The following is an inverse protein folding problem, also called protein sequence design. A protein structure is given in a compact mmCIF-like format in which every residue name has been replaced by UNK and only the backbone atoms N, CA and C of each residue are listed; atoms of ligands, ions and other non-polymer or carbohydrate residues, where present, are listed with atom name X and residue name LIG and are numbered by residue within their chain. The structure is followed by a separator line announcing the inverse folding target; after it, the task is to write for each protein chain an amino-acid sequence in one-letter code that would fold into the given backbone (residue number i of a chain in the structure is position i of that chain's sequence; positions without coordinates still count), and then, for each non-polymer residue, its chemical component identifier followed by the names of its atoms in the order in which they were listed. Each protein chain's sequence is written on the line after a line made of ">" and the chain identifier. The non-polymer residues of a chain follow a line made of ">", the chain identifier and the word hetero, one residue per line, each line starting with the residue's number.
data_IF_411355830904
#
_entry.id   IF_411355830904
#
_cell.length_a   1.000
_cell.length_b   1.000
_cell.length_c   1.000
_cell.angle_alpha   90.00
_cell.angle_beta   90.00
_cell.angle_gamma   90.00
#
_symmetry.space_group_name_H-M   'P 1'
#
loop_
_entity.id
_entity.type
_entity.pdbx_description
1 polymer ?
#
# COMPACT_ATOMS: atom_id res chain seq x y z
N UNK A 1 -34.27 11.29 37.96
CA UNK A 1 -33.01 11.99 37.66
C UNK A 1 -31.45 10.98 37.85
N UNK A 2 -31.90 9.64 37.89
CA UNK A 2 -30.64 8.85 37.80
C UNK A 2 -30.67 7.69 36.37
N UNK A 3 -31.66 7.87 35.97
CA UNK A 3 -32.09 6.92 34.76
C UNK A 3 -31.61 7.68 33.82
N UNK A 4 -31.52 8.75 33.14
CA UNK A 4 -31.05 9.70 32.60
C UNK A 4 -29.40 9.76 32.49
N UNK A 5 -28.45 9.68 33.60
CA UNK A 5 -27.68 9.74 34.03
C UNK A 5 -26.76 8.36 33.22
N UNK A 6 -27.66 6.93 33.44
CA UNK A 6 -27.28 5.91 32.75
C UNK A 6 -27.50 6.17 31.63
N UNK A 7 -28.15 6.38 30.45
CA UNK A 7 -28.47 6.34 29.56
C UNK A 7 -27.19 7.27 28.74
N UNK A 8 -26.84 8.66 29.47
CA UNK A 8 -26.14 9.43 29.00
C UNK A 8 -24.50 8.84 28.73
N UNK A 9 -24.26 7.95 29.94
CA UNK A 9 -22.80 6.81 29.88
C UNK A 9 -23.08 6.15 29.32
N UNK A 10 -24.25 5.43 28.95
CA UNK A 10 -24.04 4.30 27.84
C UNK A 10 -23.58 4.70 26.23
N UNK A 11 -24.81 6.01 26.09
CA UNK A 11 -24.39 6.61 24.91
C UNK A 11 -22.24 7.00 24.50
N UNK A 12 -22.06 7.32 25.66
CA UNK A 12 -20.60 8.01 25.66
C UNK A 12 -19.83 6.79 25.71
N UNK A 13 -20.14 5.25 26.24
CA UNK A 13 -19.56 4.33 26.08
C UNK A 13 -19.68 3.61 24.86
N UNK A 14 -21.38 3.85 24.38
CA UNK A 14 -20.87 2.95 22.88
C UNK A 14 -20.23 4.11 21.77
N UNK A 15 -20.34 5.42 22.12
CA UNK A 15 -19.01 6.67 20.87
C UNK A 15 -18.19 6.01 21.67
N UNK A 16 -17.44 5.90 21.96
CA UNK A 16 -15.80 5.44 22.58
C UNK A 16 -15.62 4.21 22.25
N UNK A 17 -16.55 2.77 22.28
CA UNK A 17 -16.01 1.79 21.22
C UNK A 17 -16.45 2.13 19.96
N UNK A 18 -17.13 2.71 19.31
CA UNK A 18 -16.97 2.70 17.78
C UNK A 18 -16.05 3.84 17.24
N UNK A 19 -15.60 4.41 18.63
CA UNK A 19 -13.45 4.43 17.55
C UNK A 19 -13.05 4.04 17.55
N UNK A 20 -13.02 3.49 18.78
CA UNK A 20 -12.29 2.23 19.53
C UNK A 20 -12.07 1.25 18.32
N UNK A 21 -13.01 0.94 17.81
CA UNK A 21 -12.95 -0.18 16.29
C UNK A 21 -12.51 0.65 15.36
N UNK A 22 -12.64 1.87 14.64
CA UNK A 22 -12.57 2.88 13.92
C UNK A 22 -11.32 2.88 13.37
N UNK A 23 -10.01 2.19 13.92
CA UNK A 23 -9.04 2.57 13.02
C UNK A 23 -7.93 2.11 13.99
N UNK A 24 -7.29 1.56 14.44
CA UNK A 24 -6.06 0.51 15.38
C UNK A 24 -5.51 0.00 13.53
N UNK A 25 -4.71 1.29 13.02
CA UNK A 25 -3.79 1.02 12.15
C UNK A 25 -2.53 0.35 12.52
N UNK A 26 -2.89 -0.64 11.72
CA UNK A 26 -1.49 -1.40 11.82
C UNK A 26 -0.10 -0.80 11.23
N UNK A 27 1.08 -0.79 12.39
CA UNK A 27 2.33 -0.49 12.10
C UNK A 27 2.88 -2.03 11.03
N UNK A 28 3.76 -1.68 9.95
CA UNK A 28 4.15 -2.90 9.57
C UNK A 28 5.40 -1.76 8.75
N UNK A 29 6.67 -2.92 9.34
CA UNK A 29 7.88 -2.47 8.26
C UNK A 29 8.24 -3.17 7.20
N UNK A 30 8.18 -2.97 6.00
CA UNK A 30 8.25 -3.51 4.90
C UNK A 30 9.48 -4.32 4.47
N UNK A 31 10.64 -3.65 4.70
CA UNK A 31 11.50 -4.40 5.00
C UNK A 31 11.89 -5.38 5.30
N UNK A 32 11.19 -5.91 6.33
CA UNK A 32 10.84 -7.20 7.05
C UNK A 32 10.36 -8.26 6.37
N UNK A 33 9.60 -8.04 5.15
CA UNK A 33 9.33 -9.38 4.18
C UNK A 33 10.47 -9.89 4.10
N UNK A 34 9.90 -11.12 3.11
CA UNK A 34 10.61 -12.07 2.77
C UNK A 34 10.95 -11.41 1.12
N UNK A 35 12.71 -11.43 0.94
CA UNK A 35 13.25 -10.79 -0.43
C UNK A 35 12.93 -12.37 -1.32
N UNK A 36 12.00 -11.83 -2.59
CA UNK A 36 11.76 -12.19 -3.38
C UNK A 36 12.29 -11.68 -5.16
N UNK A 37 12.56 -12.83 -5.61
CA UNK A 37 13.19 -12.56 -7.34
C UNK A 37 11.94 -12.04 -7.85
N UNK A 38 12.31 -11.44 -8.84
CA UNK A 38 11.38 -10.85 -9.96
C UNK A 38 10.94 -12.17 -10.73
N UNK A 39 11.79 -13.16 -11.10
CA UNK A 39 11.54 -14.23 -11.66
C UNK A 39 10.43 -15.07 -11.09
N UNK A 40 10.83 -15.09 -9.73
CA UNK A 40 10.01 -16.07 -8.61
C UNK A 40 8.77 -15.65 -8.26
N UNK A 41 7.98 -14.44 -9.27
CA UNK A 41 6.82 -13.67 -9.00
C UNK A 41 5.74 -14.61 -9.39
N UNK A 42 4.27 -14.56 -9.85
CA UNK A 42 3.67 -15.10 -10.70
C UNK A 42 3.77 -14.42 -11.97
N UNK A 43 3.48 -15.52 -12.81
CA UNK A 43 3.94 -15.02 -14.29
C UNK A 43 2.84 -13.73 -14.92
N UNK A 44 1.63 -13.46 -14.67
CA UNK A 44 0.90 -12.62 -14.33
C UNK A 44 1.41 -10.86 -14.09
N UNK A 45 2.02 -11.07 -12.78
CA UNK A 45 2.51 -9.92 -11.90
C UNK A 45 3.74 -9.84 -12.77
N UNK A 46 4.38 -11.07 -13.33
CA UNK A 46 5.59 -10.05 -14.35
C UNK A 46 5.49 -9.62 -15.74
N UNK A 47 4.48 -10.04 -16.39
CA UNK A 47 3.72 -9.57 -17.30
C UNK A 47 3.25 -8.30 -17.28
N UNK A 48 2.70 -7.97 -16.01
CA UNK A 48 2.39 -6.58 -16.05
C UNK A 48 3.80 -5.72 -16.15
N UNK A 49 4.38 -6.00 -15.00
CA UNK A 49 5.63 -4.93 -14.75
C UNK A 49 6.62 -4.92 -16.04
N UNK A 50 6.57 -5.81 -16.88
CA UNK A 50 7.07 -5.65 -18.22
C UNK A 50 6.51 -4.94 -18.94
N UNK A 51 5.18 -4.72 -19.23
CA UNK A 51 4.24 -4.23 -19.67
C UNK A 51 4.09 -2.45 -19.12
N UNK A 52 4.18 -2.57 -18.20
CA UNK A 52 4.49 -1.25 -17.88
C UNK A 52 5.76 -0.47 -17.81
N UNK A 53 7.13 -1.60 -17.75
CA UNK A 53 8.28 -0.81 -18.44
C UNK A 53 7.73 -0.41 -20.00
N UNK A 54 7.22 -1.23 -20.67
CA UNK A 54 7.94 -0.63 -22.06
C UNK A 54 7.20 0.10 -21.73
N UNK A 55 5.54 1.09 -21.24
CA UNK A 55 4.51 1.95 -21.69
C UNK A 55 4.44 2.96 -20.42
N UNK A 56 5.47 3.19 -19.55
CA UNK A 56 5.55 3.92 -19.28
C UNK A 56 6.89 4.97 -19.37
N UNK A 57 6.84 6.06 -20.64
CA UNK A 57 7.29 6.61 -21.55
C UNK A 57 7.65 8.20 -20.69
N UNK A 58 8.70 8.35 -19.79
CA UNK A 58 8.82 9.97 -19.49
C UNK A 58 9.20 10.54 -20.65
N UNK A 59 8.19 11.46 -21.67
CA UNK A 59 8.36 11.56 -23.26
C UNK A 59 8.02 13.29 -22.60
N UNK A 60 8.79 13.89 -22.88
CA UNK A 60 9.08 15.65 -23.19
C UNK A 60 8.54 15.35 -24.47
N UNK A 61 7.70 16.59 -24.68
CA UNK A 61 6.44 16.32 -25.75
C UNK A 61 5.50 15.90 -26.49
N UNK A 62 4.42 15.99 -26.12
CA UNK A 62 3.15 15.61 -27.34
C UNK A 62 2.90 13.53 -27.15
N UNK A 63 3.34 13.23 -25.59
CA UNK A 63 2.20 11.87 -25.57
C UNK A 63 1.72 11.99 -24.00
N UNK A 64 0.22 11.12 -24.28
CA UNK A 64 -0.44 10.84 -22.85
C UNK A 64 0.24 10.11 -21.87
N UNK A 65 0.24 10.81 -20.59
CA UNK A 65 1.12 10.27 -19.50
C UNK A 65 0.46 9.26 -18.80
N UNK A 66 0.67 7.91 -19.24
CA UNK A 66 0.10 7.09 -17.67
C UNK A 66 0.43 7.31 -16.79
N UNK A 67 0.04 7.84 -15.87
CA UNK A 67 0.40 7.87 -13.94
C UNK A 67 0.27 6.70 -13.68
N UNK A 68 1.49 6.63 -13.04
CA UNK A 68 1.46 4.95 -12.13
C UNK A 68 0.21 5.03 -11.00
N UNK A 69 -0.39 4.45 -10.99
CA UNK A 69 -0.86 3.98 -9.43
C UNK A 69 0.58 3.57 -8.63
N UNK A 70 0.36 3.86 -6.88
CA UNK A 70 1.22 3.38 -6.26
C UNK A 70 0.82 2.24 -5.73
N UNK A 71 -0.13 1.81 -5.87
CA UNK A 71 -0.52 0.27 -5.94
C UNK A 71 -0.74 -0.62 -7.38
N UNK A 72 -0.64 -1.30 -7.63
CA UNK A 72 -1.32 -2.67 -8.49
C UNK A 72 -2.03 -3.64 -7.49
N UNK A 73 -3.13 -3.79 -7.96
CA UNK A 73 -3.62 -4.61 -7.87
C UNK A 73 -3.98 -5.89 -8.73
N UNK A 74 -4.13 -7.41 -8.00
CA UNK A 74 -4.48 -8.18 -8.56
C UNK A 74 -5.73 -9.18 -7.48
N UNK A 75 -7.09 -9.02 -8.03
CA UNK A 75 -7.81 -9.47 -7.07
C UNK A 75 -7.87 -9.04 -6.00
N UNK A 76 -7.74 -8.00 -5.79
CA UNK A 76 -7.62 -7.32 -4.34
C UNK A 76 -8.15 -5.74 -4.39
N UNK A 77 -8.63 -4.70 -3.60
CA UNK A 77 -8.60 -3.53 -3.38
C UNK A 77 -7.94 -2.95 -2.34
N UNK A 78 -6.83 -2.39 -2.70
CA UNK A 78 -6.27 -1.46 -1.93
C UNK A 78 -6.13 -0.08 -2.30
N UNK A 79 -5.69 0.88 -1.59
CA UNK A 79 -5.69 2.18 -1.79
C UNK A 79 -4.35 2.92 -0.89
N UNK A 80 -3.56 3.54 -1.73
CA UNK A 80 -2.48 4.03 -1.21
C UNK A 80 -2.51 5.23 -0.15
N UNK A 81 -2.43 5.09 1.18
CA UNK A 81 -2.69 6.52 1.46
C UNK A 81 -1.49 7.29 1.73
N UNK A 82 -1.66 8.75 1.24
CA UNK A 82 -0.35 9.28 1.68
C UNK A 82 -1.09 10.27 2.77
N UNK A 83 -0.37 10.56 3.72
CA UNK A 83 -1.07 12.05 4.96
C UNK A 83 0.15 12.95 5.03
N UNK A 84 0.04 13.98 4.90
CA UNK A 84 0.56 15.32 4.89
C UNK A 84 0.53 16.73 5.81
N UNK A 85 2.05 17.22 6.74
CA UNK A 85 1.29 18.09 7.42
C UNK A 85 2.21 19.20 6.61
N UNK A 86 1.85 20.10 5.82
CA UNK A 86 2.28 21.21 5.18
C UNK A 86 3.36 20.37 3.67
N UNK A 87 4.55 20.71 3.39
CA UNK A 87 5.26 19.76 2.74
C UNK A 87 6.34 18.81 3.14
N UNK A 88 5.29 18.23 4.43
CA UNK A 88 5.95 16.88 5.12
C UNK A 88 5.10 15.62 4.78
N UNK A 89 5.59 14.97 4.67
CA UNK A 89 5.10 13.57 4.26
C UNK A 89 4.94 12.91 6.17
N UNK A 90 3.87 13.13 6.35
CA UNK A 90 3.95 12.39 8.40
C UNK A 90 3.43 10.74 8.29
N UNK A 91 2.71 10.27 6.89
CA UNK A 91 2.49 8.94 7.27
C UNK A 91 2.14 8.58 5.77
N UNK A 92 2.65 6.91 5.53
CA UNK A 92 2.10 6.62 4.26
C UNK A 92 1.55 5.08 4.59
N UNK A 93 0.87 3.97 3.85
CA UNK A 93 -0.03 3.23 4.12
C UNK A 93 -0.36 2.39 3.41
N UNK A 94 -1.27 1.40 3.47
CA UNK A 94 -2.33 0.68 2.59
C UNK A 94 -3.54 0.59 3.47
N UNK A 95 -4.64 0.99 2.43
CA UNK A 95 -6.11 0.82 3.02
C UNK A 95 -6.48 -0.21 2.46
N UNK A 96 -7.39 -1.56 2.74
CA UNK A 96 -7.72 -2.41 2.32
C UNK A 96 -9.42 -1.93 1.73
N UNK A 97 -9.59 -1.78 0.86
CA UNK A 97 -11.61 -1.76 0.38
C UNK A 97 -12.37 -2.45 0.81
N UNK A 98 -11.89 -3.90 0.94
CA UNK A 98 -13.17 -4.52 1.62
C UNK A 98 -13.59 -4.75 3.02
N UNK A 99 -12.55 -3.82 3.67
CA UNK A 99 -12.99 -3.89 5.25
C UNK A 99 -12.37 -3.10 5.88
N UNK A 100 -11.49 -1.90 5.17
CA UNK A 100 -11.28 -0.73 5.65
C UNK A 100 -10.12 -1.12 6.50
N UNK A 101 -9.41 -1.79 6.98
CA UNK A 101 -8.33 -2.05 7.47
C UNK A 101 -7.24 -1.28 6.75
N UNK A 102 -6.25 -0.91 7.67
CA UNK A 102 -5.37 0.51 7.23
C UNK A 102 -4.12 -0.20 7.88
N UNK A 103 -2.92 -0.42 7.24
CA UNK A 103 -1.40 -0.55 7.95
C UNK A 103 -0.82 0.95 7.69
N UNK A 104 -0.25 1.22 8.56
CA UNK A 104 1.07 2.18 7.95
C UNK A 104 2.24 1.67 8.19
N UNK A 105 3.40 2.38 7.29
CA UNK A 105 4.45 1.96 7.22
C UNK A 105 4.95 2.51 8.03
N UNK A 106 6.21 1.58 8.83
CA UNK A 106 6.92 2.78 9.79
C UNK A 106 8.48 2.55 9.49
N UNK A 107 9.31 3.47 9.60
CA UNK A 107 10.43 3.66 9.38
C UNK A 107 10.36 4.46 8.27
N UNK A 108 11.53 4.03 7.27
CA UNK A 108 11.55 4.42 5.96
C UNK A 108 9.66 4.98 5.49
N UNK A 109 9.49 6.56 5.38
CA UNK A 109 8.47 6.45 4.88
C UNK A 109 8.74 7.09 3.39
N UNK A 110 9.59 7.17 2.55
CA UNK A 110 9.48 6.78 1.42
C UNK A 110 9.44 5.17 1.03
N UNK A 111 8.57 4.88 0.92
CA UNK A 111 8.45 3.61 -0.01
C UNK A 111 8.87 3.11 -1.14
N UNK A 112 9.09 2.68 -1.76
CA UNK A 112 9.26 2.39 -3.29
C UNK A 112 8.28 2.23 -3.88
N UNK A 113 7.91 2.33 -5.07
CA UNK A 113 6.23 2.17 -5.64
C UNK A 113 6.60 1.78 -7.19
N UNK A 114 5.64 1.10 -7.63
CA UNK A 114 4.24 0.48 -7.30
C UNK A 114 4.24 -0.81 -6.28
N UNK A 115 3.38 -0.90 -5.48
CA UNK A 115 3.30 -1.92 -4.72
C UNK A 115 2.38 -2.63 -5.22
N UNK A 116 2.88 -4.32 -5.22
CA UNK A 116 2.08 -5.00 -6.17
C UNK A 116 1.27 -5.91 -4.55
N UNK A 117 -0.40 -6.15 -5.04
CA UNK A 117 -1.20 -6.42 -4.22
C UNK A 117 -1.51 -7.90 -4.65
N UNK A 118 -1.83 -8.88 -4.57
CA UNK A 118 -3.02 -10.18 -4.55
C UNK A 118 -3.41 -10.92 -3.72
N UNK A 119 -4.64 -10.53 -3.16
CA UNK A 119 -5.04 -11.01 -1.99
C UNK A 119 -4.79 -9.88 -0.59
N UNK A 120 -4.04 -11.29 -0.01
CA UNK A 120 -3.79 -10.25 1.12
C UNK A 120 -2.29 -10.32 1.05
N UNK A 121 -1.59 -10.48 0.36
CA UNK A 121 -0.30 -10.37 0.13
C UNK A 121 0.84 -9.66 -1.00
N UNK A 122 1.55 -8.59 -0.17
CA UNK A 122 1.94 -7.40 -1.24
C UNK A 122 3.39 -7.82 -1.16
N UNK A 123 3.71 -7.10 -2.55
CA UNK A 123 5.49 -7.18 -2.81
C UNK A 123 5.49 -5.63 -3.02
N UNK A 124 6.93 -5.15 -2.14
CA UNK A 124 7.11 -3.53 -2.34
C UNK A 124 8.54 -3.63 -3.00
N UNK A 125 8.64 -3.16 -4.28
CA UNK A 125 10.19 -2.88 -4.78
C UNK A 125 11.80 -2.98 -3.58
N UNK A 126 12.59 -3.28 -4.02
CA UNK A 126 13.59 -3.35 -3.08
C UNK A 126 14.13 -2.05 -2.89
N UNK A 127 13.95 -0.77 -4.49
CA UNK A 127 14.54 0.61 -4.82
C UNK A 127 13.68 1.22 -5.76
N UNK A 128 14.15 2.00 -5.56
CA UNK A 128 13.17 3.26 -6.63
C UNK A 128 13.77 2.70 -7.91
N UNK A 129 12.18 3.15 -8.43
CA UNK A 129 12.36 3.14 -10.09
C UNK A 129 12.77 1.48 -10.30
N UNK A 130 12.67 0.80 -9.99
CA UNK A 130 12.90 -0.81 -10.08
C UNK A 130 12.35 -1.58 -11.56
N UNK A 131 11.06 -0.36 -11.49
CA UNK A 131 10.49 -0.49 -12.97
C UNK A 131 11.45 0.11 -14.00
N UNK A 132 11.60 0.79 -13.94
CA UNK A 132 12.27 1.39 -15.59
C UNK A 132 13.34 0.65 -16.16
N UNK A 133 13.90 -1.00 -15.65
CA UNK A 133 14.70 -1.51 -16.10
C UNK A 133 14.39 -2.94 -15.24
N UNK A 134 12.96 -3.54 -15.04
CA UNK A 134 12.63 -4.80 -14.63
C UNK A 134 12.73 -5.71 -16.25
N UNK A 135 12.65 -5.77 -17.01
CA UNK A 135 12.58 -6.64 -18.32
C UNK A 135 14.06 -7.24 -18.20
N UNK A 136 15.39 -6.31 -17.89
CA UNK A 136 16.56 -7.14 -17.73
C UNK A 136 17.11 -6.78 -16.96
N UNK A 137 16.32 -7.23 -15.64
CA UNK A 137 16.81 -7.23 -14.16
C UNK A 137 15.96 -8.41 -13.55
N UNK A 138 16.54 -9.86 -13.87
CA UNK A 138 15.70 -10.86 -13.32
C UNK A 138 15.30 -11.58 -11.97
N UNK A 139 16.67 -10.92 -11.53
CA UNK A 139 17.37 -10.60 -10.09
C UNK A 139 16.63 -9.43 -9.61
N UNK A 140 16.06 -8.37 -9.57
CA UNK A 140 15.67 -7.24 -8.63
C UNK A 140 14.99 -7.93 -8.01
N UNK A 141 14.44 -7.52 -6.27
CA UNK A 141 14.17 -8.26 -5.44
C UNK A 141 12.84 -7.26 -5.10
N UNK A 142 11.94 -7.36 -4.34
CA UNK A 142 10.79 -7.38 -3.77
C UNK A 142 11.02 -8.08 -2.51
N UNK A 143 10.33 -7.38 -1.84
CA UNK A 143 10.07 -7.65 0.00
C UNK A 143 8.30 -8.14 -0.19
N UNK A 144 8.20 -9.57 -0.13
CA UNK A 144 6.78 -10.36 0.17
C UNK A 144 6.58 -10.33 1.29
N UNK A 145 4.76 -9.63 1.92
CA UNK A 145 4.33 -9.85 3.37
C UNK A 145 3.14 -9.81 2.65
N UNK A 146 2.37 -10.70 3.95
CA UNK A 146 1.04 -10.79 4.20
C UNK A 146 0.57 -10.16 5.04
N UNK A 147 -0.62 -9.14 4.80
CA UNK A 147 -1.35 -8.19 5.35
C UNK A 147 -2.52 -9.05 6.17
N UNK A 148 -2.20 -9.50 7.31
CA UNK A 148 -3.09 -10.03 8.32
C UNK A 148 -3.85 -8.55 9.35
#
# INVERSE_FOLDING_TARGET
>A
MENNLKHIFYGIFASLALIAFAGCSRRIDYTDGEPVKFSDLPKEVQDTLIWWEEHTTISIEDTVVVELGDVICFDSGYEFLRSEFGPWITSRGLRRNRDGREWKFSGNLNVPTPIVAIGDTIYIPSEYNLLTYIKDNPDAVFFRQVLK
#
